data_IF_540378008507
#
_entry.id   IF_540378008507
#
_cell.length_a   1.000
_cell.length_b   1.000
_cell.length_c   1.000
_cell.angle_alpha   90.00
_cell.angle_beta   90.00
_cell.angle_gamma   90.00
#
_symmetry.space_group_name_H-M   'P 1'
#
loop_
_entity.id
_entity.type
_entity.pdbx_description
1 polymer ?
#
# COMPACT_ATOMS: atom_id res chain seq x y z
N UNK A 1 -4.25 21.68 -26.69
CA UNK A 1 -4.74 20.66 -26.68
C UNK A 1 -5.99 21.36 -25.59
N UNK A 2 -7.08 20.40 -25.82
CA UNK A 2 -8.76 20.87 -25.37
C UNK A 2 -8.46 20.19 -23.97
N UNK A 3 -8.63 20.96 -23.22
CA UNK A 3 -8.23 20.42 -21.31
C UNK A 3 -10.13 19.76 -21.95
N UNK A 4 -10.43 18.86 -21.43
CA UNK A 4 -11.99 18.03 -21.15
C UNK A 4 -12.21 18.50 -19.94
N UNK A 5 -12.66 18.91 -19.43
CA UNK A 5 -13.64 18.86 -18.29
C UNK A 5 -14.34 18.00 -18.13
N UNK A 6 -14.28 17.09 -17.42
CA UNK A 6 -15.47 16.29 -16.65
C UNK A 6 -15.82 17.18 -15.69
N UNK A 7 -17.26 16.53 -15.78
CA UNK A 7 -18.04 16.96 -14.21
C UNK A 7 -17.52 16.57 -13.12
N UNK A 8 -17.58 17.00 -11.76
CA UNK A 8 -17.11 16.42 -10.61
C UNK A 8 -17.90 15.15 -10.05
N UNK A 9 -18.69 14.91 -10.71
CA UNK A 9 -19.72 13.66 -10.45
C UNK A 9 -18.74 12.26 -11.38
N UNK A 10 -17.69 12.33 -12.61
CA UNK A 10 -17.57 11.73 -13.34
C UNK A 10 -15.95 11.37 -12.61
N UNK A 11 -15.61 12.56 -11.70
CA UNK A 11 -14.06 12.20 -11.14
C UNK A 11 -14.34 11.75 -9.94
N UNK A 12 -15.72 12.18 -9.09
CA UNK A 12 -15.42 11.11 -7.92
C UNK A 12 -15.63 9.83 -8.08
N UNK A 13 -16.44 9.60 -9.04
CA UNK A 13 -17.31 7.71 -9.51
C UNK A 13 -15.46 7.71 -9.95
N UNK A 14 -14.41 8.06 -10.40
CA UNK A 14 -13.13 7.58 -11.49
C UNK A 14 -12.51 7.25 -10.15
N UNK A 15 -12.61 8.65 -8.99
CA UNK A 15 -11.78 8.46 -7.78
C UNK A 15 -12.21 6.91 -7.09
N UNK A 16 -13.40 6.76 -7.12
CA UNK A 16 -14.20 5.67 -6.16
C UNK A 16 -13.64 4.03 -6.94
N UNK A 17 -13.70 4.74 -8.05
CA UNK A 17 -12.89 3.24 -8.57
C UNK A 17 -11.91 2.41 -8.68
N UNK A 18 -10.91 3.61 -9.01
CA UNK A 18 -9.32 3.80 -8.33
C UNK A 18 -8.76 3.10 -6.90
N UNK A 19 -9.21 3.78 -6.15
CA UNK A 19 -9.79 3.64 -4.79
C UNK A 19 -9.90 1.91 -4.33
N UNK A 20 -10.50 1.11 -4.98
CA UNK A 20 -11.50 0.18 -4.95
C UNK A 20 -10.39 -1.04 -5.99
N UNK A 21 -9.92 -0.60 -7.03
CA UNK A 21 -8.92 -1.48 -7.60
C UNK A 21 -7.53 -1.67 -6.96
N UNK A 22 -6.92 -0.40 -6.64
CA UNK A 22 -5.72 -0.29 -5.94
C UNK A 22 -6.00 -1.13 -4.58
N UNK A 23 -6.74 -0.83 -3.79
CA UNK A 23 -7.32 -1.69 -2.52
C UNK A 23 -7.21 -2.61 -2.65
N UNK A 24 -7.75 -3.60 -4.02
CA UNK A 24 -7.44 -5.29 -3.97
C UNK A 24 -5.68 -5.77 -4.92
N UNK A 25 -5.54 -4.80 -5.54
CA UNK A 25 -4.02 -4.86 -5.65
C UNK A 25 -3.07 -4.61 -4.54
N UNK A 26 -3.50 -3.28 -3.39
CA UNK A 26 -2.20 -3.34 -2.78
C UNK A 26 -2.62 -5.08 -1.90
N UNK A 27 -3.68 -5.21 -1.51
CA UNK A 27 -3.81 -6.41 -0.94
C UNK A 27 -3.01 -7.61 -1.29
N UNK A 28 -3.24 -8.16 -2.53
CA UNK A 28 -2.71 -8.58 -3.41
C UNK A 28 -1.20 -8.93 -3.25
N UNK A 29 -0.36 -7.81 -3.59
CA UNK A 29 0.78 -7.41 -3.61
C UNK A 29 1.63 -7.32 -2.42
N UNK A 30 0.96 -7.14 -1.07
CA UNK A 30 1.33 -7.24 0.00
C UNK A 30 1.52 -8.62 0.62
N UNK A 31 0.23 -9.39 0.11
CA UNK A 31 0.26 -10.65 0.51
C UNK A 31 1.51 -11.69 -0.37
N UNK A 32 1.84 -11.51 -1.29
CA UNK A 32 2.90 -11.40 -2.25
C UNK A 32 4.21 -11.35 -1.87
N UNK A 33 4.32 -10.37 -1.87
CA UNK A 33 5.52 -9.42 -0.87
C UNK A 33 5.97 -10.21 0.26
N UNK A 34 5.26 -10.34 1.06
CA UNK A 34 4.96 -11.12 2.33
C UNK A 34 5.77 -12.57 2.17
N UNK A 35 5.27 -13.49 0.95
CA UNK A 35 5.27 -14.69 0.77
C UNK A 35 6.87 -14.84 -0.03
N UNK A 36 7.59 -13.52 0.02
CA UNK A 36 8.78 -13.48 -0.60
C UNK A 36 10.20 -13.44 0.18
N UNK A 37 9.49 -12.93 1.25
CA UNK A 37 10.49 -12.66 2.61
C UNK A 37 11.57 -14.19 2.70
N UNK A 38 12.81 -13.69 3.20
CA UNK A 38 13.77 -14.63 3.18
C UNK A 38 14.29 -14.64 4.58
N UNK A 39 13.61 -13.92 6.00
CA UNK A 39 13.71 -13.95 7.14
C UNK A 39 13.16 -14.73 7.60
N UNK A 40 13.59 -15.81 9.07
CA UNK A 40 12.83 -16.18 9.67
C UNK A 40 12.49 -15.34 11.05
N UNK A 41 10.65 -15.54 11.44
CA UNK A 41 10.18 -14.45 12.50
C UNK A 41 10.44 -15.68 13.57
N UNK A 42 11.00 -14.21 14.69
CA UNK A 42 11.67 -14.66 16.31
C UNK A 42 9.83 -14.19 16.88
N UNK A 43 9.53 -13.06 16.73
CA UNK A 43 8.62 -12.56 17.37
C UNK A 43 7.28 -11.89 16.39
N UNK A 44 7.22 -12.17 14.92
CA UNK A 44 6.00 -11.61 14.32
C UNK A 44 6.08 -10.70 14.16
N UNK A 45 6.27 -9.88 14.52
CA UNK A 45 6.16 -8.35 14.33
C UNK A 45 6.30 -7.78 13.26
N UNK A 46 7.59 -7.90 12.63
CA UNK A 46 7.85 -7.57 11.21
C UNK A 46 7.05 -8.42 10.34
N UNK A 47 6.48 -9.63 10.74
CA UNK A 47 5.99 -10.86 10.51
C UNK A 47 4.49 -9.66 10.00
N UNK A 48 3.97 -8.81 11.06
CA UNK A 48 2.02 -8.60 11.17
C UNK A 48 2.28 -7.18 10.32
N UNK A 49 3.33 -6.67 10.26
CA UNK A 49 3.83 -5.33 9.98
C UNK A 49 3.37 -5.11 8.21
N UNK A 50 3.07 -6.28 7.75
CA UNK A 50 2.72 -6.13 6.30
C UNK A 50 1.20 -5.61 5.64
N UNK A 51 1.43 -4.97 4.90
CA UNK A 51 -0.23 -4.22 4.56
C UNK A 51 -0.23 -3.50 3.36
N UNK A 52 -1.33 -2.46 2.78
CA UNK A 52 -1.06 -1.60 1.87
C UNK A 52 -2.25 -0.47 2.50
N UNK A 53 -2.30 0.74 1.76
CA UNK A 53 -3.24 1.36 2.08
C UNK A 53 -3.16 2.44 0.49
N UNK A 54 -4.61 3.20 0.52
CA UNK A 54 -4.63 4.29 -0.60
C UNK A 54 -4.84 5.12 -0.33
N UNK A 55 -4.20 6.16 -0.51
CA UNK A 55 -4.05 8.10 -0.74
C UNK A 55 -4.91 8.54 -1.59
N UNK A 56 -6.04 9.62 -1.33
CA UNK A 56 -6.16 9.92 -2.86
C UNK A 56 -6.21 11.72 -2.25
N UNK A 57 -5.10 12.40 -3.15
CA UNK A 57 -4.63 13.62 -3.12
C UNK A 57 -4.15 14.18 -1.76
N UNK A 58 -3.28 13.23 -1.30
CA UNK A 58 -2.12 13.00 -0.17
C UNK A 58 -3.29 12.76 1.08
N UNK A 59 -4.37 12.20 1.15
CA UNK A 59 -4.98 11.71 2.40
C UNK A 59 -5.37 10.54 2.49
N UNK A 60 -5.25 9.85 3.55
CA UNK A 60 -5.38 8.51 3.62
C UNK A 60 -6.54 8.07 4.15
N UNK A 61 -7.51 6.96 2.53
CA UNK A 61 -8.16 6.75 2.65
C UNK A 61 -8.95 5.33 3.91
N UNK A 62 -9.28 5.58 5.11
CA UNK A 62 -9.25 4.27 5.86
C UNK A 62 -9.64 3.10 5.79
N UNK A 63 -10.86 3.08 4.87
CA UNK A 63 -11.09 1.65 4.43
C UNK A 63 -10.16 0.89 3.89
N UNK A 64 -9.39 1.45 2.99
CA UNK A 64 -8.38 0.92 1.88
C UNK A 64 -7.14 0.03 2.89
N UNK A 65 -7.51 0.47 3.86
CA UNK A 65 -5.65 -0.16 4.99
C UNK A 65 -6.45 -1.50 4.66
N UNK A 66 -5.35 -2.38 4.27
CA UNK A 66 -5.42 -3.58 4.01
C UNK A 66 -4.10 -4.87 4.93
N UNK A 67 -4.43 -5.67 6.02
CA UNK A 67 -3.19 -6.43 6.66
C UNK A 67 -3.20 -7.31 6.35
N UNK A 68 -2.04 -7.51 6.01
CA UNK A 68 -1.44 -9.23 4.95
C UNK A 68 -1.83 -10.29 6.19
N UNK A 69 -1.90 -10.25 7.70
CA UNK A 69 -2.00 -11.47 8.79
C UNK A 69 -3.11 -10.66 9.82
N UNK A 70 -3.70 -11.52 10.70
CA UNK A 70 -4.05 -11.37 11.78
C UNK A 70 -3.07 -10.68 12.28
N UNK A 71 -3.79 -9.84 13.31
CA UNK A 71 -2.96 -9.34 14.56
C UNK A 71 -3.07 -10.69 15.47
N UNK A 72 -1.30 -11.39 15.92
CA UNK A 72 -1.61 -12.50 17.02
C UNK A 72 -1.27 -11.94 18.23
N UNK A 73 -1.81 -11.08 18.46
CA UNK A 73 -2.12 -10.98 20.21
C UNK A 73 -1.03 -11.26 21.15
N UNK A 74 -1.02 -12.23 20.99
CA UNK A 74 -0.20 -13.23 22.38
C UNK A 74 1.46 -13.53 22.39
N UNK A 75 1.63 -13.23 21.35
CA UNK A 75 3.32 -12.99 21.58
C UNK A 75 4.27 -11.71 21.19
N UNK A 76 3.73 -10.77 22.17
CA UNK A 76 4.82 -9.57 21.89
C UNK A 76 6.14 -10.52 23.15
N UNK A 77 7.16 -10.86 22.40
CA UNK A 77 8.13 -11.28 22.88
C UNK A 77 8.93 -10.12 24.03
N UNK A 78 9.10 -10.60 25.32
CA UNK A 78 9.52 -9.44 26.41
C UNK A 78 10.78 -8.73 26.33
N UNK A 79 11.45 -8.62 25.05
CA UNK A 79 12.66 -8.00 24.62
C UNK A 79 12.22 -7.07 23.81
N UNK A 80 10.99 -6.85 22.49
CA UNK A 80 11.13 -5.82 21.86
C UNK A 80 10.76 -4.39 22.51
N UNK A 81 11.85 -3.38 22.70
CA UNK A 81 11.52 -2.26 22.81
C UNK A 81 11.54 -1.75 21.47
N UNK A 82 10.39 -1.47 21.28
CA UNK A 82 9.49 -0.73 19.94
C UNK A 82 10.22 0.79 19.78
N UNK A 83 11.40 1.37 19.48
CA UNK A 83 12.19 2.99 19.65
C UNK A 83 11.29 3.86 19.46
N UNK A 84 9.84 3.23 18.88
CA UNK A 84 8.72 4.50 18.13
C UNK A 84 7.78 3.82 19.03
N UNK A 85 7.64 3.37 20.18
CA UNK A 85 6.80 2.86 21.08
C UNK A 85 5.48 1.98 20.47
N UNK A 86 5.15 1.37 19.00
CA UNK A 86 4.61 0.65 18.73
C UNK A 86 4.65 -0.97 19.53
N UNK A 87 3.77 -1.38 19.92
CA UNK A 87 4.26 -2.75 20.79
C UNK A 87 3.74 -3.89 19.85
N UNK A 88 2.89 -3.65 18.40
CA UNK A 88 2.99 -4.55 17.86
C UNK A 88 3.12 -4.51 15.67
N UNK A 89 3.49 -5.27 15.28
CA UNK A 89 3.83 -4.95 13.82
C UNK A 89 2.23 -4.35 13.41
N UNK A 90 1.30 -4.70 13.28
CA UNK A 90 0.04 -3.70 12.90
C UNK A 90 0.02 -2.50 13.47
N UNK A 91 0.42 -2.40 14.83
CA UNK A 91 0.21 -0.67 15.20
C UNK A 91 1.44 -0.07 14.55
N UNK A 92 2.72 -0.48 14.45
CA UNK A 92 3.47 0.26 13.79
C UNK A 92 3.14 0.44 12.53
N UNK A 93 2.27 -0.62 11.38
CA UNK A 93 1.88 -0.22 10.24
C UNK A 93 0.55 1.11 10.38
N UNK A 94 0.16 1.19 11.53
CA UNK A 94 -1.32 2.13 11.26
C UNK A 94 -0.49 3.29 11.78
N UNK A 95 0.69 3.43 12.58
CA UNK A 95 1.09 4.93 12.67
C UNK A 95 1.65 5.14 11.68
N UNK A 96 2.44 4.14 10.69
CA UNK A 96 3.28 4.62 9.41
C UNK A 96 1.90 5.02 8.44
N UNK A 97 0.93 4.51 8.21
CA UNK A 97 -0.15 5.37 7.29
C UNK A 97 -0.40 6.42 7.53
N UNK A 98 -0.85 6.69 9.03
CA UNK A 98 -1.11 7.74 9.65
C UNK A 98 -0.52 9.44 9.57
N UNK A 99 0.96 8.84 9.20
CA UNK A 99 2.00 9.59 9.22
C UNK A 99 1.62 10.66 7.42
N UNK A 100 1.83 12.29 7.55
CA UNK A 100 1.60 12.89 7.01
C UNK A 100 2.46 12.92 5.54
N UNK A 101 4.03 12.56 5.29
CA UNK A 101 4.22 12.51 5.03
C UNK A 101 4.91 11.50 4.24
N UNK A 102 3.99 10.10 4.12
CA UNK A 102 4.41 8.79 3.46
C UNK A 102 3.71 8.89 2.02
N UNK A 103 2.83 10.18 1.80
CA UNK A 103 2.48 10.55 0.29
C UNK A 103 3.46 12.11 -0.27
N UNK A 104 4.37 12.14 -0.90
CA UNK A 104 4.88 13.08 -1.76
C UNK A 104 4.25 13.70 -2.27
N UNK A 105 3.67 13.24 -3.68
CA UNK A 105 2.38 13.76 -4.32
C UNK A 105 0.98 13.54 -4.45
N UNK A 106 0.59 14.91 -3.75
CA UNK A 106 -0.74 15.10 -3.38
C UNK A 106 -1.59 15.44 -4.57
N UNK A 107 -1.00 15.07 -5.91
CA UNK A 107 -2.45 15.25 -6.74
C UNK A 107 -2.68 13.69 -7.65
N UNK A 108 -2.77 13.00 -7.14
CA UNK A 108 -3.24 11.48 -7.31
C UNK A 108 -4.03 10.49 -6.38
N UNK A 109 -4.02 9.64 -6.97
CA UNK A 109 -4.80 8.32 -6.09
C UNK A 109 -3.63 7.25 -6.36
N UNK A 110 -2.85 6.98 -4.79
CA UNK A 110 -1.23 6.98 -4.54
C UNK A 110 -1.80 5.27 -3.81
N UNK A 111 -1.29 4.38 -4.39
CA UNK A 111 -1.31 3.42 -3.73
C UNK A 111 0.02 3.20 -2.89
N UNK A 112 0.21 2.29 -1.26
CA UNK A 112 1.15 2.41 -0.65
C UNK A 112 1.50 0.77 -0.28
N UNK A 113 2.09 0.37 -0.54
CA UNK A 113 2.65 -1.05 0.36
C UNK A 113 3.79 -1.10 1.24
N UNK A 114 3.86 -1.55 2.47
CA UNK A 114 4.60 -1.30 3.13
C UNK A 114 4.76 -2.56 4.00
N UNK A 115 5.80 -2.56 4.92
CA UNK A 115 6.66 -3.51 5.85
C UNK A 115 7.11 -2.66 7.14
N UNK A 116 6.25 -1.66 8.12
CA UNK A 116 6.61 -0.97 9.22
C UNK A 116 6.88 -1.19 9.88
N UNK A 117 8.06 -2.25 10.22
CA UNK A 117 8.71 -2.08 11.47
C UNK A 117 10.04 -2.09 11.44
N UNK A 118 10.41 -1.10 12.72
CA UNK A 118 11.50 -0.17 12.69
C UNK A 118 13.05 -1.31 12.47
N UNK A 119 13.06 -1.94 12.78
CA UNK A 119 14.03 -3.17 12.36
C UNK A 119 14.21 -3.72 11.41
N UNK A 120 13.35 -3.19 10.19
CA UNK A 120 13.22 -4.11 9.05
C UNK A 120 14.64 -3.59 8.11
N UNK A 121 15.16 -2.51 7.98
CA UNK A 121 16.15 -2.02 7.55
C UNK A 121 17.14 -2.76 8.10
N UNK A 122 17.46 -3.37 9.40
CA UNK A 122 18.32 -3.80 9.88
C UNK A 122 18.66 -5.34 9.26
N UNK A 123 17.02 -5.89 8.90
CA UNK A 123 16.92 -6.96 8.96
C UNK A 123 17.80 -7.25 6.92
N UNK A 124 17.60 -6.21 6.73
CA UNK A 124 17.84 -6.17 4.82
C UNK A 124 19.31 -6.00 4.94
N UNK A 125 19.94 -5.04 5.85
CA UNK A 125 21.00 -4.82 6.32
C UNK A 125 22.13 -5.81 6.20
N UNK A 126 21.21 -7.28 7.04
CA UNK A 126 21.82 -8.70 6.72
C UNK A 126 21.60 -9.54 5.72
N UNK A 127 21.20 -8.81 4.63
CA UNK A 127 21.13 -10.09 3.40
C UNK A 127 19.33 -10.58 3.02
N UNK A 128 18.48 -10.18 4.14
CA UNK A 128 17.44 -10.94 4.17
C UNK A 128 16.09 -9.93 3.29
N UNK A 129 15.75 -10.51 2.37
CA UNK A 129 14.60 -9.90 1.77
C UNK A 129 13.77 -9.06 2.86
N UNK A 130 13.30 -8.37 3.17
CA UNK A 130 11.97 -7.85 3.55
C UNK A 130 10.72 -7.20 3.02
N UNK A 131 11.08 -6.34 1.98
CA UNK A 131 10.14 -5.89 0.74
C UNK A 131 11.03 -5.65 0.02
N UNK A 132 10.60 -6.12 -1.75
CA UNK A 132 11.16 -6.00 -2.65
C UNK A 132 10.21 -5.49 -3.74
N UNK A 133 11.33 -4.05 -3.30
CA UNK A 133 11.10 -2.43 -4.22
C UNK A 133 10.28 -3.16 -6.11
N UNK A 134 11.38 -3.52 -6.44
CA UNK A 134 11.62 -3.33 -8.24
C UNK A 134 10.03 -4.81 -8.31
N UNK A 135 10.30 -6.12 -7.43
CA UNK A 135 9.03 -6.79 -7.56
C UNK A 135 7.50 -6.15 -6.99
N UNK A 136 7.93 -4.89 -6.49
CA UNK A 136 6.16 -4.50 -5.99
C UNK A 136 5.94 -3.80 -6.96
N UNK A 137 6.66 -2.57 -7.20
CA UNK A 137 6.48 -2.05 -8.56
C UNK A 137 5.88 -2.92 -9.98
N UNK A 138 6.67 -4.43 -10.66
CA UNK A 138 6.26 -4.40 -11.23
C UNK A 138 4.86 -5.66 -10.97
N UNK A 139 4.64 -5.79 -9.46
CA UNK A 139 3.41 -6.97 -9.45
C UNK A 139 1.96 -6.20 -9.18
N UNK A 140 2.39 -4.47 -8.90
CA UNK A 140 1.48 -3.42 -8.83
C UNK A 140 0.82 -3.13 -10.45
N UNK A 141 1.63 -2.80 -11.28
CA UNK A 141 1.76 -2.48 -12.37
C UNK A 141 1.39 -3.80 -13.54
N UNK A 142 1.29 -5.28 -13.28
CA UNK A 142 0.72 -6.24 -13.91
C UNK A 142 -0.61 -6.66 -13.25
N UNK A 143 -0.79 -7.08 -11.95
CA UNK A 143 -2.46 -7.11 -11.37
C UNK A 143 -3.47 -5.99 -11.64
N UNK A 144 -3.25 -4.76 -11.68
CA UNK A 144 -3.48 -3.70 -11.42
C UNK A 144 -4.41 -3.71 -13.71
N UNK A 145 -3.22 -4.22 -14.22
CA UNK A 145 -4.04 -4.40 -15.75
C UNK A 145 -5.02 -5.53 -15.67
N UNK A 146 -5.37 -6.37 -15.05
CA UNK A 146 -6.63 -7.21 -14.57
C UNK A 146 -7.58 -7.16 -13.76
N UNK A 147 -6.93 -6.41 -12.84
CA UNK A 147 -8.26 -5.88 -11.36
C UNK A 147 -9.08 -4.58 -11.99
N UNK A 148 -8.34 -3.41 -12.80
CA UNK A 148 -8.68 -2.31 -13.25
C UNK A 148 -10.06 -2.43 -14.25
N UNK A 149 -10.32 -3.69 -15.27
CA UNK A 149 -10.81 -3.68 -15.99
C UNK A 149 -12.16 -4.32 -15.37
N UNK A 150 -11.90 -4.97 -14.33
CA UNK A 150 -13.16 -5.90 -13.56
C UNK A 150 -13.72 -4.39 -12.79
N UNK A 151 -13.14 -3.63 -11.85
CA UNK A 151 -13.68 -2.79 -11.53
C UNK A 151 -14.27 -1.82 -12.27
N UNK A 152 -14.13 -1.67 -13.30
CA UNK A 152 -14.56 -0.34 -14.24
C UNK A 152 -15.87 -0.92 -15.21
N UNK A 153 -16.05 -2.21 -15.04
CA UNK A 153 -16.99 -2.84 -15.61
C UNK A 153 -18.66 -2.61 -14.65
N UNK A 154 -18.05 -2.29 -13.14
CA UNK A 154 -18.89 -1.67 -12.36
C UNK A 154 -19.61 -0.18 -12.37
N UNK A 155 -19.08 0.16 -13.34
CA UNK A 155 -18.90 2.15 -13.55
C UNK A 155 -18.98 2.10 -15.14
N UNK A 156 -20.13 2.09 -15.88
CA UNK A 156 -19.98 2.24 -17.32
C UNK A 156 -20.03 3.15 -17.98
N UNK A 157 -20.30 4.43 -16.97
CA UNK A 157 -20.25 5.76 -17.09
C UNK A 157 -18.73 6.09 -16.95
N UNK A 158 -17.77 5.42 -16.38
CA UNK A 158 -16.44 5.67 -17.05
C UNK A 158 -15.68 4.77 -18.17
N UNK A 159 -16.76 3.81 -19.26
CA UNK A 159 -16.17 3.48 -20.22
C UNK A 159 -15.29 4.43 -21.27
N UNK A 160 -14.57 4.23 -21.68
CA UNK A 160 -13.36 4.51 -22.67
C UNK A 160 -12.67 5.27 -22.04
N UNK A 161 -12.51 5.22 -20.32
CA UNK A 161 -11.37 6.65 -19.63
C UNK A 161 -10.44 5.75 -19.10
N UNK A 162 -9.97 4.63 -19.37
CA UNK A 162 -9.19 4.00 -19.15
C UNK A 162 -7.80 4.07 -19.21
N UNK A 163 -7.51 4.72 -20.36
CA UNK A 163 -6.02 5.50 -20.82
C UNK A 163 -5.55 6.54 -20.06
N UNK A 164 -6.74 7.42 -18.98
CA UNK A 164 -6.67 8.69 -18.31
C UNK A 164 -6.08 7.84 -16.63
N UNK A 165 -6.93 6.65 -16.70
CA UNK A 165 -6.47 6.26 -15.16
C UNK A 165 -4.89 6.22 -14.86
N UNK A 166 -4.56 5.29 -15.73
CA UNK A 166 -2.90 5.28 -15.86
C UNK A 166 -2.43 6.98 -15.09
N UNK A 167 -2.73 7.47 -15.79
CA UNK A 167 -2.04 8.80 -15.61
C UNK A 167 -2.17 9.43 -14.39
N UNK A 168 -3.54 9.13 -13.42
CA UNK A 168 -3.85 9.50 -12.29
C UNK A 168 -2.90 8.71 -11.08
N UNK A 169 -2.83 7.49 -11.41
CA UNK A 169 -1.78 6.55 -10.14
C UNK A 169 -0.39 6.74 -10.48
N UNK A 170 -0.06 7.40 -9.13
CA UNK A 170 1.26 7.29 -8.61
C UNK A 170 1.81 5.88 -7.83
N UNK A 171 2.61 5.81 -8.30
CA UNK A 171 3.50 4.41 -7.19
C UNK A 171 4.64 5.63 -6.81
N UNK A 172 4.52 5.38 -5.37
CA UNK A 172 5.78 6.36 -4.89
C UNK A 172 6.49 5.34 -4.76
N UNK A 173 7.31 5.48 -4.64
CA UNK A 173 8.85 4.33 -4.45
C UNK A 173 9.74 4.26 -3.20
N UNK A 174 9.14 5.64 -2.51
CA UNK A 174 9.91 6.26 -1.67
C UNK A 174 9.51 6.03 -0.33
N UNK A 175 9.28 4.83 -0.08
CA UNK A 175 8.62 4.75 1.70
C UNK A 175 9.34 3.34 2.38
N UNK A 176 10.50 3.24 2.00
CA UNK A 176 11.81 2.64 2.97
C UNK A 176 12.12 3.65 3.58
N UNK A 177 12.11 3.65 4.71
CA UNK A 177 13.34 3.91 6.30
C UNK A 177 14.06 5.06 6.87
N UNK A 178 12.72 6.30 6.82
CA UNK A 178 12.93 7.29 7.79
C UNK A 178 11.85 7.31 9.16
N UNK A 179 12.39 6.19 9.85
CA UNK A 179 11.25 6.01 11.28
C UNK A 179 12.36 5.61 12.37
#
# INVERSE_FOLDING_TARGET
>A
MARIRYGSEIKDKATKALVEALTTVGWQVAMEAYRRKTYTNRTFNLHDSYGSAVYVDGNLVPDSIKYVNRARSKRADRHEHSITGAKTGREALNRFFNQAWVVRNKDRVTLVVAAAMWYGDIVESKGYVVLDEEFVKNAVSHRLAFVLPQVLAKYPELKGLEPMFRRWIGIDESYYYDL
#
